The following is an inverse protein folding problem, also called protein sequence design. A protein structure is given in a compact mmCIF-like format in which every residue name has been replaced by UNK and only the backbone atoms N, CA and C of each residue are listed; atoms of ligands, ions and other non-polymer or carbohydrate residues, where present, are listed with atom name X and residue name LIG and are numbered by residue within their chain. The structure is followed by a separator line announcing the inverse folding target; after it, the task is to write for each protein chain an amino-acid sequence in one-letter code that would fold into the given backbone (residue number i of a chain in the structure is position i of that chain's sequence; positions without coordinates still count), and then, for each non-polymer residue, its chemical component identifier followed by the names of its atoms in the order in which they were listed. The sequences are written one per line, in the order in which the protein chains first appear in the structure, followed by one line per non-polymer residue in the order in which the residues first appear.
data_IF_396012843161
#
_entry.id   IF_396012843161
#
_cell.length_a   1.000
_cell.length_b   1.000
_cell.length_c   1.000
_cell.angle_alpha   90.00
_cell.angle_beta   90.00
_cell.angle_gamma   90.00
#
_symmetry.space_group_name_H-M   'P 1'
#
loop_
_entity.id
_entity.type
_entity.pdbx_description
1 polymer ?
#
# COMPACT_ATOMS: atom_id res chain seq x y z
N UNK A 1 15.46 10.13 -12.35
CA UNK A 1 14.37 10.00 -12.06
C UNK A 1 13.41 9.55 -12.94
N UNK A 2 13.41 9.45 -14.47
CA UNK A 2 12.35 8.86 -15.20
C UNK A 2 12.18 7.67 -15.42
N UNK A 3 13.48 6.98 -15.30
CA UNK A 3 13.78 5.54 -15.48
C UNK A 3 12.99 4.90 -14.29
N UNK A 4 13.08 5.05 -13.11
CA UNK A 4 13.04 4.93 -12.14
C UNK A 4 10.95 5.06 -11.97
N UNK A 5 10.44 5.37 -12.25
CA UNK A 5 8.82 5.94 -12.85
C UNK A 5 8.64 4.64 -13.82
N UNK A 6 9.42 4.59 -14.66
CA UNK A 6 9.08 3.32 -15.71
C UNK A 6 9.11 2.06 -15.02
N UNK A 7 10.50 1.98 -14.29
CA UNK A 7 10.12 0.32 -13.95
C UNK A 7 9.30 0.47 -12.04
N UNK A 8 8.64 1.23 -11.86
CA UNK A 8 7.29 1.49 -10.75
C UNK A 8 6.26 1.30 -11.36
N UNK A 9 6.21 1.24 -13.16
CA UNK A 9 4.85 1.38 -13.16
C UNK A 9 4.19 -0.09 -13.77
N UNK A 10 4.86 -1.28 -13.46
CA UNK A 10 4.48 -2.35 -13.63
C UNK A 10 4.29 -2.79 -12.09
N UNK A 11 4.63 -1.98 -11.10
CA UNK A 11 4.82 -2.51 -9.87
C UNK A 11 3.99 -3.24 -9.09
N UNK A 12 3.94 -4.37 -8.75
CA UNK A 12 2.47 -5.40 -8.10
C UNK A 12 2.52 -4.78 -6.79
N UNK A 13 2.57 -3.57 -6.33
CA UNK A 13 2.49 -3.27 -4.88
C UNK A 13 1.31 -2.11 -5.10
N UNK A 14 0.66 -2.38 -5.58
CA UNK A 14 -0.57 -1.05 -6.23
C UNK A 14 -1.91 -1.73 -5.14
N UNK A 15 -2.88 -1.34 -5.18
CA UNK A 15 -4.07 -1.70 -4.40
C UNK A 15 -4.98 -2.65 -5.33
N UNK A 16 -4.70 -2.27 -6.57
CA UNK A 16 -5.55 -2.65 -8.21
C UNK A 16 -4.67 -4.08 -7.94
N UNK A 17 -3.58 -4.51 -7.91
CA UNK A 17 -2.91 -5.54 -7.64
C UNK A 17 -3.34 -7.02 -6.72
N UNK A 18 -3.45 -6.33 -5.45
CA UNK A 18 -3.70 -6.80 -4.11
C UNK A 18 -4.87 -6.63 -3.73
N UNK A 19 -6.25 -7.05 -4.13
CA UNK A 19 -7.08 -6.86 -3.61
C UNK A 19 -7.78 -7.65 -2.30
N UNK A 20 -8.49 -6.98 -1.34
CA UNK A 20 -8.41 -7.03 -0.11
C UNK A 20 -10.17 -7.83 -0.24
N UNK A 21 -10.18 -9.18 0.66
CA UNK A 21 -11.00 -9.62 1.21
C UNK A 21 -12.28 -8.82 1.11
N UNK A 22 -13.93 -9.09 0.83
CA UNK A 22 -14.80 -8.24 0.66
C UNK A 22 -15.27 -8.43 2.25
N UNK A 23 -14.97 -9.30 3.09
CA UNK A 23 -15.31 -9.05 4.68
C UNK A 23 -14.55 -8.51 5.27
N UNK A 24 -14.41 -8.03 6.03
CA UNK A 24 -13.44 -7.42 7.01
C UNK A 24 -12.76 -9.09 8.18
N UNK A 25 -11.68 -8.34 8.09
CA UNK A 25 -10.71 -9.61 9.25
C UNK A 25 -11.00 -9.50 10.60
N UNK A 26 -11.91 -10.91 10.73
CA UNK A 26 -11.62 -10.96 12.71
C UNK A 26 -10.81 -11.39 13.41
N UNK A 27 -10.75 -10.84 14.26
CA UNK A 27 -9.88 -11.22 15.57
C UNK A 27 -9.63 -12.19 15.55
N UNK A 28 -10.76 -13.51 15.46
CA UNK A 28 -10.38 -15.37 15.57
C UNK A 28 -9.47 -15.32 14.40
N UNK A 29 -9.33 -15.18 13.26
CA UNK A 29 -8.50 -15.28 12.31
C UNK A 29 -6.87 -14.97 12.64
N UNK A 30 -6.86 -14.39 13.94
CA UNK A 30 -5.62 -13.87 14.55
C UNK A 30 -5.26 -14.72 15.94
N UNK A 31 -6.12 -15.68 16.24
CA UNK A 31 -5.85 -16.51 17.59
C UNK A 31 -5.64 -17.90 17.15
N UNK A 32 -4.63 -18.35 17.97
CA UNK A 32 -4.09 -19.79 18.25
C UNK A 32 -4.24 -20.32 19.31
N UNK A 33 -4.07 -21.64 19.12
CA UNK A 33 -4.55 -22.09 20.76
C UNK A 33 -3.16 -23.04 21.11
N UNK A 34 -3.09 -22.95 22.44
CA UNK A 34 -2.32 -24.00 22.99
C UNK A 34 -3.15 -25.46 24.01
N UNK A 35 -3.30 -26.23 22.98
CA UNK A 35 -4.14 -27.26 23.72
C UNK A 35 -3.21 -28.61 24.33
N UNK A 36 -3.80 -29.20 25.37
CA UNK A 36 -3.35 -29.89 25.94
C UNK A 36 -3.48 -31.67 24.86
N UNK A 37 -3.88 -31.61 23.73
CA UNK A 37 -3.91 -32.64 22.70
C UNK A 37 -2.46 -32.64 21.88
N UNK A 38 -1.59 -33.78 21.79
CA UNK A 38 -0.62 -33.78 21.03
C UNK A 38 -0.79 -34.38 19.93
N UNK A 39 -1.23 -33.15 18.67
CA UNK A 39 -0.73 -33.43 17.01
C UNK A 39 0.54 -33.04 16.94
N UNK A 40 1.16 -33.55 17.42
CA UNK A 40 2.83 -33.64 16.54
C UNK A 40 3.89 -32.57 17.78
N UNK A 41 4.47 -31.89 17.54
CA UNK A 41 5.69 -31.31 18.64
C UNK A 41 4.88 -30.71 19.57
N UNK A 42 5.70 -30.85 20.91
CA UNK A 42 5.50 -30.21 22.10
C UNK A 42 4.80 -28.98 22.08
N UNK A 43 3.92 -28.41 22.88
CA UNK A 43 3.23 -27.15 22.77
C UNK A 43 3.20 -26.73 21.36
N UNK A 44 2.83 -26.63 20.36
CA UNK A 44 2.87 -25.95 19.35
C UNK A 44 1.49 -25.39 18.96
N UNK A 45 1.18 -23.99 18.62
CA UNK A 45 -0.14 -23.43 18.58
C UNK A 45 -0.91 -23.98 17.42
N UNK A 46 -2.08 -24.13 17.34
CA UNK A 46 -2.81 -24.87 16.63
C UNK A 46 -3.82 -23.11 15.84
N UNK A 47 -4.39 -22.93 14.58
CA UNK A 47 -5.08 -21.76 14.43
C UNK A 47 -6.56 -22.25 15.02
N UNK A 48 -7.19 -20.94 15.66
CA UNK A 48 -8.11 -21.62 16.04
C UNK A 48 -9.38 -22.41 15.40
N UNK A 49 -9.40 -21.48 14.23
CA UNK A 49 -10.42 -22.67 13.40
C UNK A 49 -10.46 -23.94 13.08
N UNK A 50 -8.96 -24.43 13.14
CA UNK A 50 -8.53 -26.00 13.35
C UNK A 50 -9.01 -26.66 15.08
N UNK A 51 -9.28 -25.30 15.51
CA UNK A 51 -8.97 -26.29 17.93
C UNK A 51 -10.63 -26.82 17.69
N UNK A 52 -11.52 -26.49 17.00
CA UNK A 52 -12.99 -27.10 17.50
C UNK A 52 -13.67 -26.17 18.80
N UNK A 53 -12.45 -25.47 19.37
CA UNK A 53 -12.96 -24.35 20.58
C UNK A 53 -13.73 -23.33 19.87
N UNK A 54 -14.88 -22.86 20.53
CA UNK A 54 -15.68 -21.91 20.52
C UNK A 54 -15.55 -20.48 21.19
N UNK A 55 -14.78 -19.72 21.13
CA UNK A 55 -14.86 -18.52 22.03
C UNK A 55 -15.81 -17.99 21.98
N UNK A 56 -17.05 -18.37 21.97
CA UNK A 56 -18.65 -17.46 22.31
C UNK A 56 -18.95 -18.25 23.78
N UNK A 57 -18.32 -19.57 23.81
CA UNK A 57 -18.88 -20.33 24.63
C UNK A 57 -17.56 -20.15 25.86
N UNK A 58 -16.31 -19.25 25.82
CA UNK A 58 -14.97 -18.82 26.50
C UNK A 58 -15.37 -17.90 27.39
N UNK A 59 -14.39 -18.07 28.14
CA UNK A 59 -13.65 -16.94 29.23
C UNK A 59 -12.72 -17.08 28.75
N UNK A 60 -11.88 -15.38 29.00
CA UNK A 60 -10.10 -15.93 29.07
C UNK A 60 -9.86 -14.66 30.64
N UNK A 61 -8.63 -15.30 31.06
CA UNK A 61 -7.79 -14.11 31.82
C UNK A 61 -6.56 -14.12 31.16
N UNK A 62 -6.06 -12.61 31.61
CA UNK A 62 -4.63 -12.92 30.76
C UNK A 62 -3.41 -13.29 31.94
N UNK A 63 -2.68 -13.84 30.99
CA UNK A 63 -1.50 -14.86 31.64
C UNK A 63 -0.53 -14.23 31.95
N UNK A 64 -0.01 -13.99 33.63
CA UNK A 64 1.28 -13.57 34.19
C UNK A 64 2.30 -13.65 33.48
N UNK A 65 2.61 -11.93 33.05
CA UNK A 65 4.27 -11.87 32.58
C UNK A 65 3.66 -12.22 31.02
N UNK A 66 3.32 -12.34 30.34
CA UNK A 66 2.64 -12.34 28.70
C UNK A 66 1.36 -10.97 28.52
N UNK A 67 2.08 -10.58 27.55
CA UNK A 67 1.13 -9.40 26.48
C UNK A 67 0.06 -10.07 25.93
N UNK A 68 0.36 -11.20 25.53
CA UNK A 68 -0.38 -11.94 24.11
C UNK A 68 -0.71 -13.31 24.49
N UNK A 69 -0.81 -13.48 25.91
CA UNK A 69 -1.51 -15.31 26.06
C UNK A 69 -2.66 -14.84 27.06
N UNK A 70 -3.14 -15.30 26.65
CA UNK A 70 -4.77 -15.70 27.97
C UNK A 70 -4.92 -16.99 28.39
N UNK A 71 -5.21 -17.38 29.64
CA UNK A 71 -5.64 -18.46 30.11
C UNK A 71 -7.24 -19.09 29.41
N UNK A 72 -8.02 -19.78 28.66
CA UNK A 72 -8.61 -19.98 28.47
C UNK A 72 -9.99 -21.20 28.74
N UNK A 73 -10.98 -20.39 29.41
CA UNK A 73 -11.54 -21.66 30.52
C UNK A 73 -13.17 -21.56 28.87
N UNK A 74 -13.83 -22.67 29.43
CA UNK A 74 -15.29 -23.30 28.59
C UNK A 74 -15.82 -23.14 29.72
N UNK A 75 -17.02 -21.94 30.09
CA UNK A 75 -18.46 -22.05 30.37
C UNK A 75 -19.61 -22.15 29.78
N UNK A 76 -19.32 -22.89 28.61
CA UNK A 76 -20.48 -23.64 27.36
C UNK A 76 -21.07 -22.02 27.00
N UNK A 77 -22.92 -21.72 27.85
CA UNK A 77 -24.46 -21.12 27.82
C UNK A 77 -23.86 -20.06 28.50
N UNK A 78 -23.05 -20.26 29.25
CA UNK A 78 -22.98 -19.07 30.39
C UNK A 78 -22.10 -17.88 30.11
N UNK A 79 -21.08 -18.36 29.04
CA UNK A 79 -20.19 -16.95 28.79
C UNK A 79 -21.01 -15.92 27.97
N UNK A 80 -19.82 -15.08 28.20
CA UNK A 80 -20.13 -13.91 27.46
C UNK A 80 -19.53 -13.81 25.85
N UNK A 81 -18.53 -14.54 25.86
CA UNK A 81 -17.45 -14.74 24.46
C UNK A 81 -16.31 -13.97 25.00
N UNK A 82 -15.87 -14.40 24.18
CA UNK A 82 -14.00 -13.65 24.34
C UNK A 82 -13.94 -12.44 23.85
N UNK A 83 -14.35 -12.19 22.85
CA UNK A 83 -14.21 -11.26 22.06
C UNK A 83 -15.81 -10.47 22.03
N UNK A 84 -15.95 -9.42 22.68
CA UNK A 84 -16.82 -8.24 22.71
C UNK A 84 -16.67 -6.67 21.81
N UNK A 85 -17.37 -6.21 21.23
CA UNK A 85 -17.60 -4.92 20.57
C UNK A 85 -16.32 -5.54 19.75
N UNK A 86 -15.63 -6.31 19.34
CA UNK A 86 -14.31 -6.67 18.40
C UNK A 86 -12.99 -6.20 19.48
N UNK A 87 -13.23 -6.27 20.30
CA UNK A 87 -12.30 -6.36 21.82
C UNK A 87 -12.07 -7.58 22.48
N UNK A 88 -10.77 -8.22 22.72
CA UNK A 88 -10.85 -9.26 23.56
C UNK A 88 -10.96 -8.69 25.09
N UNK A 89 -11.98 -8.99 25.80
CA UNK A 89 -12.27 -8.88 27.47
C UNK A 89 -11.66 -9.90 28.51
N UNK A 90 -10.75 -9.55 28.89
CA UNK A 90 -11.05 -10.67 30.60
C UNK A 90 -11.97 -10.37 31.55
N UNK A 91 -12.15 -12.03 32.16
CA UNK A 91 -12.88 -11.77 32.95
C UNK A 91 -12.11 -11.99 34.25
N UNK A 92 -12.62 -12.03 35.44
CA UNK A 92 -12.14 -12.75 36.67
C UNK A 92 -12.59 -14.61 36.74
N UNK A 93 -11.92 -14.87 37.32
CA UNK A 93 -11.81 -16.58 37.41
C UNK A 93 -12.13 -16.86 38.52
N UNK A 94 -13.16 -17.63 38.92
CA UNK A 94 -13.55 -18.43 40.05
C UNK A 94 -12.30 -19.11 40.79
N UNK A 95 -11.90 -18.92 42.36
CA UNK A 95 -10.78 -20.42 42.29
C UNK A 95 -11.10 -21.57 41.99
N UNK A 96 -12.22 -21.94 42.64
CA UNK A 96 -12.99 -23.32 42.32
C UNK A 96 -13.19 -23.82 40.56
N UNK A 97 -13.21 -22.53 39.67
CA UNK A 97 -13.16 -22.71 37.89
C UNK A 97 -11.71 -22.81 37.24
N UNK A 98 -11.02 -22.45 37.96
CA UNK A 98 -9.65 -22.60 37.22
C UNK A 98 -8.86 -24.01 37.25
N UNK A 99 -9.21 -24.78 37.33
CA UNK A 99 -8.81 -26.27 37.06
C UNK A 99 -9.69 -26.65 36.52
N UNK A 100 -11.19 -26.80 37.29
CA UNK A 100 -12.31 -27.36 36.35
C UNK A 100 -12.58 -26.91 35.22
N UNK A 101 -12.85 -25.64 34.54
CA UNK A 101 -13.44 -25.43 33.45
C UNK A 101 -11.81 -24.94 32.41
N UNK A 102 -10.90 -24.86 33.02
CA UNK A 102 -9.48 -24.92 31.94
C UNK A 102 -9.39 -25.50 30.96
N UNK A 103 -9.13 -24.88 29.61
CA UNK A 103 -9.01 -25.87 28.05
C UNK A 103 -8.17 -25.72 27.52
N UNK A 104 -7.43 -24.43 27.93
CA UNK A 104 -5.66 -24.42 27.43
C UNK A 104 -5.64 -22.63 27.20
N UNK A 105 -4.24 -22.30 26.23
CA UNK A 105 -4.00 -20.84 26.25
C UNK A 105 -4.36 -20.28 25.27
N UNK A 106 -4.86 -18.74 24.73
CA UNK A 106 -5.58 -18.89 23.89
C UNK A 106 -4.12 -17.72 23.32
N UNK A 107 -3.55 -17.53 22.79
CA UNK A 107 -2.60 -16.42 21.97
C UNK A 107 -3.34 -15.80 20.93
N UNK A 108 -3.55 -14.52 21.07
CA UNK A 108 -4.31 -13.34 20.02
C UNK A 108 -3.08 -11.95 19.57
N UNK A 109 -2.55 -12.47 18.43
CA UNK A 109 -1.64 -11.39 17.48
C UNK A 109 -2.46 -10.23 17.72
N UNK A 110 -2.62 -9.34 18.74
CA UNK A 110 -3.80 -8.19 18.04
C UNK A 110 -2.91 -7.19 17.55
N UNK A 111 -1.64 -6.84 17.21
CA UNK A 111 -0.98 -6.39 16.40
C UNK A 111 -0.61 -6.62 14.80
N UNK A 112 -0.90 -8.06 14.50
CA UNK A 112 -1.09 -8.56 13.49
C UNK A 112 -2.64 -8.02 12.59
N UNK A 113 -3.86 -8.09 13.56
CA UNK A 113 -5.22 -8.24 13.30
C UNK A 113 -5.39 -6.79 13.27
N UNK A 114 -4.72 -5.50 13.99
CA UNK A 114 -5.07 -4.24 13.64
C UNK A 114 -4.43 -3.89 12.83
N UNK A 115 -3.16 -3.96 12.30
CA UNK A 115 -2.70 -4.30 10.97
C UNK A 115 -3.20 -4.32 9.72
N UNK A 116 -4.35 -5.39 9.48
CA UNK A 116 -4.92 -6.47 8.79
C UNK A 116 -6.44 -5.14 8.24
N UNK A 117 -6.86 -5.16 9.81
CA UNK A 117 -8.00 -4.10 9.82
C UNK A 117 -7.43 -2.61 9.10
N UNK A 118 -6.82 -2.21 9.30
CA UNK A 118 -6.58 -0.78 8.94
C UNK A 118 -5.84 -0.95 7.27
N UNK A 119 -5.30 -2.10 6.81
CA UNK A 119 -5.29 -2.81 5.42
C UNK A 119 -6.19 -2.51 5.08
N UNK A 120 -7.67 -3.30 5.31
CA UNK A 120 -8.63 -3.42 4.81
C UNK A 120 -9.29 -2.60 4.71
N UNK A 121 -9.44 -1.34 5.73
CA UNK A 121 -10.34 0.16 5.72
C UNK A 121 -10.06 0.75 4.78
N UNK A 122 -7.98 1.05 4.68
CA UNK A 122 -7.64 1.78 3.47
C UNK A 122 -8.06 1.47 2.08
N UNK A 123 -8.27 -0.01 1.70
CA UNK A 123 -7.86 -0.77 0.42
C UNK A 123 -9.69 -0.34 0.04
N UNK A 124 -10.91 -0.16 1.39
CA UNK A 124 -11.99 -0.50 0.72
C UNK A 124 -12.63 1.25 0.67
N UNK A 125 -11.85 2.04 1.05
CA UNK A 125 -11.88 3.25 1.42
C UNK A 125 -11.49 3.99 -0.13
N UNK A 126 -10.47 3.73 -0.18
CA UNK A 126 -9.56 4.24 -2.06
C UNK A 126 -10.15 3.74 -2.74
N UNK A 127 -10.89 1.77 -2.64
CA UNK A 127 -12.35 1.38 -3.74
C UNK A 127 -13.24 2.29 -4.27
N UNK A 128 -13.66 2.80 -2.98
CA UNK A 128 -15.05 3.42 -3.42
C UNK A 128 -15.03 5.04 -3.55
N UNK A 129 -13.43 5.49 -3.63
CA UNK A 129 -13.23 6.80 -3.93
C UNK A 129 -12.51 7.26 -4.80
N UNK A 130 -12.11 6.19 -5.39
CA UNK A 130 -11.30 6.22 -6.89
C UNK A 130 -11.94 6.44 -7.90
N UNK A 131 -11.49 7.04 -8.86
CA UNK A 131 -11.84 7.63 -10.17
C UNK A 131 -11.79 6.02 -11.27
N UNK A 132 -12.68 5.64 -11.08
CA UNK A 132 -13.40 4.22 -12.48
C UNK A 132 -12.79 4.04 -13.18
N UNK A 133 -12.95 5.24 -14.40
CA UNK A 133 -12.68 5.16 -15.55
C UNK A 133 -10.96 5.30 -15.82
N UNK A 134 -10.17 5.17 -14.74
CA UNK A 134 -8.89 5.12 -14.68
C UNK A 134 -8.36 4.34 -14.38
N UNK A 135 -8.99 2.92 -13.99
CA UNK A 135 -8.70 1.98 -13.44
C UNK A 135 -9.65 0.08 -13.94
N UNK A 136 -10.31 0.84 -15.12
CA UNK A 136 -11.11 -0.03 -15.63
C UNK A 136 -10.62 -1.36 -16.64
N UNK A 137 -9.64 -0.26 -17.54
CA UNK A 137 -8.61 -1.16 -18.70
C UNK A 137 -7.91 -2.07 -17.59
N UNK A 138 -7.42 -1.46 -16.86
CA UNK A 138 -6.15 -2.36 -15.74
C UNK A 138 -6.58 -3.25 -15.08
N UNK A 139 -8.05 -3.19 -14.19
CA UNK A 139 -9.16 -4.19 -13.98
C UNK A 139 -9.67 -5.23 -15.06
N UNK A 140 -10.11 -5.16 -16.15
CA UNK A 140 -10.40 -5.32 -17.15
C UNK A 140 -9.08 -7.03 -17.85
N UNK A 141 -7.68 -6.82 -17.41
CA UNK A 141 -6.38 -7.03 -17.59
C UNK A 141 -6.26 -6.70 -18.94
N UNK A 142 -6.76 -5.74 -19.22
CA UNK A 142 -6.56 -5.18 -20.49
C UNK A 142 -4.95 -4.36 -20.85
N UNK A 143 -4.55 -3.98 -19.78
CA UNK A 143 -2.82 -3.38 -19.52
C UNK A 143 -2.83 -3.55 -17.68
N UNK A 144 -1.49 -3.86 -17.73
CA UNK A 144 -0.65 -4.40 -16.73
C UNK A 144 0.50 -3.22 -16.27
N UNK A 145 -0.03 -2.11 -16.67
CA UNK A 145 0.88 -1.17 -16.39
C UNK A 145 0.46 0.57 -15.62
N UNK A 146 0.70 1.58 -15.65
CA UNK A 146 -0.09 2.93 -15.38
C UNK A 146 0.30 3.59 -16.11
N UNK A 147 -0.82 3.57 -17.07
CA UNK A 147 -0.84 4.10 -18.64
C UNK A 147 -0.30 5.89 -18.34
N UNK A 148 -0.95 6.08 -17.03
CA UNK A 148 -0.81 7.81 -16.99
C UNK A 148 0.33 8.42 -16.35
N UNK A 149 0.83 6.95 -15.30
CA UNK A 149 2.85 7.43 -15.28
C UNK A 149 3.36 7.68 -15.99
N UNK A 150 3.16 6.37 -16.76
CA UNK A 150 4.26 6.37 -18.13
C UNK A 150 4.01 7.52 -18.90
N UNK A 151 2.78 7.27 -19.23
CA UNK A 151 2.77 8.83 -20.06
C UNK A 151 3.22 10.19 -19.44
N UNK A 152 3.17 10.65 -18.55
CA UNK A 152 4.01 11.42 -17.63
C UNK A 152 5.47 11.53 -17.68
N UNK A 153 6.19 10.24 -17.67
CA UNK A 153 7.27 9.98 -17.37
C UNK A 153 7.98 10.24 -18.55
N UNK A 154 7.22 9.77 -19.99
CA UNK A 154 7.71 10.44 -21.48
C UNK A 154 7.44 11.65 -21.38
N UNK A 155 6.87 12.59 -20.81
CA UNK A 155 6.48 13.92 -21.29
C UNK A 155 7.79 14.54 -20.14
N UNK A 156 8.24 14.03 -19.04
CA UNK A 156 9.61 14.26 -18.69
C UNK A 156 11.40 14.18 -19.90
N UNK A 157 10.86 12.95 -19.65
CA UNK A 157 11.67 12.87 -21.50
C UNK A 157 11.70 13.08 -22.47
N UNK A 158 11.32 13.57 -22.61
CA UNK A 158 10.73 14.55 -23.95
C UNK A 158 11.47 15.79 -23.74
N UNK A 159 10.86 16.07 -22.84
CA UNK A 159 11.24 17.99 -22.48
C UNK A 159 13.13 18.06 -21.78
N UNK A 160 13.55 16.86 -21.11
CA UNK A 160 14.48 16.64 -20.89
C UNK A 160 15.51 16.86 -22.39
N UNK A 161 14.76 15.97 -23.13
CA UNK A 161 15.49 16.44 -24.60
C UNK A 161 15.42 17.77 -25.29
N UNK A 162 14.23 18.13 -24.96
CA UNK A 162 14.69 19.38 -25.94
C UNK A 162 15.24 20.88 -25.01
N UNK A 163 15.45 20.38 -23.62
CA UNK A 163 16.32 21.29 -23.27
C UNK A 163 17.93 20.93 -23.41
N UNK A 164 18.02 19.79 -23.83
CA UNK A 164 19.50 19.96 -24.37
C UNK A 164 19.63 20.29 -26.20
N UNK A 165 18.52 19.96 -26.72
CA UNK A 165 18.88 20.64 -28.05
C UNK A 165 18.18 21.92 -28.12
N UNK A 166 18.00 22.60 -27.66
CA UNK A 166 17.33 23.80 -27.71
C UNK A 166 17.61 25.20 -26.77
N UNK A 167 17.80 24.23 -25.47
CA UNK A 167 18.34 25.10 -24.43
C UNK A 167 16.79 25.56 -23.38
N UNK A 168 15.36 25.32 -23.64
CA UNK A 168 14.53 25.40 -22.93
C UNK A 168 13.75 23.91 -22.56
N UNK A 169 12.95 23.83 -21.54
CA UNK A 169 12.12 22.73 -21.30
C UNK A 169 10.90 22.94 -22.37
N UNK A 170 10.64 21.86 -23.22
CA UNK A 170 9.06 21.54 -23.95
C UNK A 170 8.02 21.23 -22.93
N UNK A 171 7.03 22.43 -22.33
CA UNK A 171 6.50 22.29 -21.92
C UNK A 171 4.74 22.10 -22.38
N UNK A 172 4.62 22.69 -23.41
CA UNK A 172 3.91 22.24 -24.70
C UNK A 172 3.52 21.74 -25.20
N UNK A 173 3.16 20.33 -25.40
CA UNK A 173 3.16 19.34 -26.54
C UNK A 173 2.23 19.55 -27.84
N UNK A 174 2.16 19.76 -29.00
CA UNK A 174 1.91 19.30 -30.20
C UNK A 174 2.04 18.34 -31.20
N UNK A 175 1.88 18.34 -32.08
CA UNK A 175 1.64 17.08 -33.63
C UNK A 175 1.89 15.61 -33.11
N UNK A 176 2.69 15.30 -33.05
CA UNK A 176 3.35 13.86 -33.38
C UNK A 176 3.38 13.61 -32.17
N UNK A 177 4.10 13.98 -30.95
CA UNK A 177 4.67 13.71 -29.92
C UNK A 177 3.02 13.92 -28.71
N UNK A 178 2.16 15.00 -29.03
CA UNK A 178 1.42 15.02 -28.46
C UNK A 178 0.05 13.60 -28.58
N UNK A 179 0.01 13.55 -29.66
CA UNK A 179 -0.47 12.58 -30.24
C UNK A 179 0.15 10.95 -29.74
N UNK A 180 1.43 10.68 -29.69
CA UNK A 180 1.75 9.64 -28.64
C UNK A 180 1.69 9.56 -27.57
N UNK A 181 1.86 10.71 -26.63
CA UNK A 181 1.08 10.93 -25.11
C UNK A 181 0.04 10.49 -25.35
N UNK A 182 -1.00 10.85 -26.05
CA UNK A 182 -2.44 10.40 -25.85
C UNK A 182 -2.39 8.81 -25.95
N UNK A 183 -1.92 8.39 -27.48
CA UNK A 183 -2.07 7.24 -27.42
C UNK A 183 -0.82 6.03 -26.31
N UNK A 184 -0.05 6.79 -25.55
CA UNK A 184 0.23 5.95 -24.65
C UNK A 184 -0.58 6.13 -23.29
N UNK A 185 -1.18 7.22 -23.35
CA UNK A 185 -2.19 7.35 -22.14
C UNK A 185 -3.19 6.31 -22.16
N UNK A 186 -3.63 6.25 -23.33
CA UNK A 186 -4.94 5.23 -24.10
C UNK A 186 -4.55 3.63 -23.54
N UNK A 187 -3.28 3.56 -23.63
CA UNK A 187 -2.71 2.15 -23.67
C UNK A 187 -2.25 1.39 -24.70
N UNK A 188 -2.15 2.40 -25.92
CA UNK A 188 -1.91 1.98 -27.48
C UNK A 188 -1.03 1.09 -27.47
N UNK A 189 -0.10 1.26 -26.24
CA UNK A 189 1.71 0.47 -26.58
C UNK A 189 1.63 -0.58 -25.77
N UNK A 190 2.69 -1.44 -25.72
CA UNK A 190 3.36 -2.75 -25.19
C UNK A 190 3.45 -2.00 -23.71
N UNK A 191 3.47 -2.67 -22.57
CA UNK A 191 5.04 -2.03 -21.50
C UNK A 191 6.53 -2.33 -22.01
N UNK A 192 6.85 -3.49 -22.97
CA UNK A 192 7.90 -3.40 -22.73
C UNK A 192 8.44 -3.06 -24.11
N UNK A 193 7.30 -2.59 -25.71
CA UNK A 193 7.72 -1.48 -25.99
C UNK A 193 8.10 -0.24 -25.49
N UNK A 194 7.19 0.15 -24.23
CA UNK A 194 7.42 1.88 -23.73
C UNK A 194 8.69 1.90 -23.19
N UNK A 195 9.23 0.49 -22.55
CA UNK A 195 10.40 0.77 -21.81
C UNK A 195 11.83 0.58 -22.78
N UNK A 196 11.61 0.07 -23.99
CA UNK A 196 12.55 -0.03 -24.90
C UNK A 196 12.50 1.51 -25.35
N UNK A 197 11.78 1.88 -25.79
CA UNK A 197 12.18 3.38 -26.18
C UNK A 197 12.24 3.89 -25.13
N UNK A 198 11.36 4.21 -23.89
CA UNK A 198 12.43 5.00 -23.03
C UNK A 198 13.95 4.95 -22.85
N UNK A 199 14.37 3.63 -22.89
CA UNK A 199 15.37 3.77 -22.78
C UNK A 199 16.52 4.26 -23.57
N UNK A 200 15.78 3.94 -25.18
CA UNK A 200 16.54 4.41 -26.27
C UNK A 200 16.51 6.33 -25.76
N UNK A 201 15.76 6.79 -25.35
CA UNK A 201 15.53 8.21 -24.95
C UNK A 201 16.03 8.56 -23.99
N UNK A 202 16.73 7.58 -22.78
CA UNK A 202 17.76 7.75 -21.93
C UNK A 202 18.79 7.97 -22.53
N UNK A 203 19.37 6.93 -23.04
CA UNK A 203 20.59 6.97 -23.87
C UNK A 203 21.09 8.16 -25.05
N UNK A 204 19.98 8.35 -25.66
CA UNK A 204 20.37 9.80 -25.92
C UNK A 204 20.61 10.98 -25.08
N UNK A 205 20.10 11.04 -23.95
CA UNK A 205 20.02 12.38 -22.92
C UNK A 205 21.59 12.00 -22.33
N UNK A 206 22.16 10.69 -22.30
CA UNK A 206 23.14 10.35 -21.90
C UNK A 206 24.28 10.73 -22.53
N UNK A 207 24.09 10.94 -23.77
CA UNK A 207 25.09 10.88 -25.23
C UNK A 207 25.11 12.17 -25.21
N UNK A 208 24.21 13.34 -25.23
CA UNK A 208 24.38 14.90 -25.32
C UNK A 208 24.96 15.54 -24.00
N UNK A 209 24.11 14.83 -22.74
CA UNK A 209 25.04 15.42 -21.54
C UNK A 209 26.50 15.58 -21.77
N UNK A 210 27.68 14.75 -22.50
CA UNK A 210 29.06 14.84 -22.58
C UNK A 210 29.12 16.30 -23.30
N UNK A 211 28.56 16.79 -24.26
CA UNK A 211 28.26 17.85 -24.78
C UNK A 211 28.26 19.17 -25.17
N UNK A 212 26.83 18.97 -23.37
CA UNK A 212 26.40 20.43 -23.48
C UNK A 212 26.88 21.20 -22.52
N UNK A 213 27.33 22.34 -22.85
CA UNK A 213 27.58 23.81 -21.68
C UNK A 213 26.93 24.00 -20.75
N UNK A 214 25.88 22.99 -20.33
CA UNK A 214 24.82 23.43 -19.21
C UNK A 214 25.88 23.06 -17.76
N UNK A 215 25.84 24.11 -16.74
CA UNK A 215 26.32 23.80 -15.09
C UNK A 215 25.72 22.32 -14.38
N UNK A 216 26.69 22.21 -14.17
CA UNK A 216 26.07 20.91 -12.99
C UNK A 216 25.62 21.03 -12.00
N UNK A 217 25.42 22.20 -11.53
CA UNK A 217 23.87 22.93 -10.52
C UNK A 217 24.20 24.21 -10.78
N UNK A 218 22.43 24.42 -10.65
CA UNK A 218 22.19 25.73 -10.74
C UNK A 218 22.80 27.02 -9.71
N UNK A 219 22.48 28.26 -10.47
CA UNK A 219 23.04 29.28 -9.74
C UNK A 219 21.72 29.51 -8.45
N UNK A 220 21.74 29.35 -6.99
CA UNK A 220 20.53 28.98 -6.31
C UNK A 220 20.67 30.58 -5.61
N UNK A 221 21.49 31.33 -5.99
CA UNK A 221 21.31 33.34 -5.86
C UNK A 221 20.34 33.80 -6.61
N UNK A 222 20.31 33.47 -7.92
CA UNK A 222 19.50 34.10 -9.05
C UNK A 222 18.43 33.11 -8.87
N UNK A 223 18.30 31.76 -8.84
CA UNK A 223 16.89 31.29 -8.47
C UNK A 223 16.40 31.92 -7.31
N UNK A 224 17.13 31.97 -5.39
CA UNK A 224 16.09 32.49 -4.84
C UNK A 224 15.76 34.11 -5.35
N UNK A 225 16.42 34.80 -5.95
CA UNK A 225 16.15 36.12 -6.01
C UNK A 225 14.69 36.00 -7.18
N UNK A 226 14.89 35.31 -8.03
CA UNK A 226 13.59 35.24 -9.26
C UNK A 226 12.58 34.67 -8.23
N UNK A 227 12.32 33.94 -7.14
CA UNK A 227 11.58 33.35 -6.44
C UNK A 227 10.65 34.92 -5.67
N UNK A 228 11.93 35.13 -5.01
CA UNK A 228 11.80 36.66 -4.66
C UNK A 228 10.56 37.41 -5.23
N UNK A 229 11.24 37.76 -6.54
CA UNK A 229 10.41 38.31 -7.68
C UNK A 229 9.08 38.29 -7.85
N UNK A 230 8.60 37.23 -8.35
CA UNK A 230 7.67 36.47 -8.62
C UNK A 230 6.53 36.69 -7.64
N UNK A 231 7.34 36.12 -6.40
CA UNK A 231 6.47 36.27 -4.99
C UNK A 231 5.86 37.83 -4.88
N UNK A 232 6.88 38.84 -4.73
CA UNK A 232 6.22 40.14 -4.95
C UNK A 232 5.31 40.70 -5.83
N UNK A 233 5.40 39.99 -7.23
CA UNK A 233 4.34 40.49 -7.95
C UNK A 233 3.42 39.58 -8.22
N UNK A 234 2.93 38.51 -7.30
CA UNK A 234 2.16 38.00 -7.31
C UNK A 234 1.68 38.57 -5.88
N UNK A 235 2.38 38.58 -5.13
CA UNK A 235 1.55 39.57 -3.83
C UNK A 235 0.76 41.23 -4.40
N UNK A 236 1.74 41.50 -5.13
CA UNK A 236 1.03 43.24 -5.76
C UNK A 236 -0.30 42.52 -6.91
N UNK A 237 -0.19 41.83 -7.21
CA UNK A 237 -1.02 41.53 -8.15
C UNK A 237 -2.64 40.86 -7.41
N UNK A 238 -2.46 40.67 -5.80
CA UNK A 238 -3.11 39.94 -4.96
C UNK A 238 -3.24 41.20 -3.63
N UNK A 239 -3.53 42.14 -3.83
CA UNK A 239 -3.23 43.07 -2.56
C UNK A 239 -4.62 43.59 -2.81
N UNK A 240 -5.36 43.19 -1.63
CA UNK A 240 -6.84 43.94 -1.58
C UNK A 240 -6.99 45.21 -1.59
#
# INVERSE_FOLDING_TARGET
YAMGQIKKARGCNKRVHNPQPINPPRPEDFCFVLTTSPSGMPMRPVPLKESGINLERCHVAALENSGELYRLYDYGAAAKGVFRNGMLVCESIPKEDESSHFVGLLMFNKNAFEQAKSKHRQYWDWRRTRNEARWRSQEAGLLDYDAKNLMHTFRLLYSALNIMENGEPLVRFSGEKLQELRDIRAGRFGYDELVAKAEALAGRLVVGHETLPLPESSDLQRVNALLLDITRQWEKDHER
#
